data_IF_800707100272
#
_entry.id   IF_800707100272
#
_cell.length_a   1.000
_cell.length_b   1.000
_cell.length_c   1.000
_cell.angle_alpha   90.00
_cell.angle_beta   90.00
_cell.angle_gamma   90.00
#
_symmetry.space_group_name_H-M   'P 1'
#
loop_
_entity.id
_entity.type
_entity.pdbx_description
1 polymer ?
#
# COMPACT_ATOMS: atom_id res chain seq x y z
N UNK A 1 4.10 -7.62 -4.24
CA UNK A 1 3.02 -6.32 -4.50
C UNK A 1 1.78 -7.19 -4.62
N UNK A 2 1.09 -6.93 -3.51
CA UNK A 2 -0.06 -7.69 -3.77
C UNK A 2 -1.05 -6.38 -4.51
N UNK A 3 -2.15 -6.56 -5.83
CA UNK A 3 -2.84 -6.50 -5.96
C UNK A 3 -4.05 -7.34 -6.45
N UNK A 4 -4.86 -8.19 -5.23
CA UNK A 4 -5.58 -8.69 -5.37
C UNK A 4 -6.61 -7.86 -5.07
N UNK A 5 -8.42 -8.65 -5.47
CA UNK A 5 -9.41 -7.70 -5.55
C UNK A 5 -9.46 -7.71 -3.92
N UNK A 6 -9.83 -6.59 -3.05
CA UNK A 6 -11.00 -6.53 -2.05
C UNK A 6 -11.80 -5.92 -2.16
N UNK A 7 -12.91 -6.60 -1.64
CA UNK A 7 -14.12 -6.40 -1.19
C UNK A 7 -14.52 -5.62 -0.25
N UNK A 8 -15.68 -4.73 -0.50
CA UNK A 8 -16.13 -4.04 0.59
C UNK A 8 -18.16 -4.13 0.57
N UNK A 9 -18.51 -4.70 1.19
CA UNK A 9 -19.97 -4.72 1.57
C UNK A 9 -20.31 -3.43 2.07
N UNK A 10 -21.83 -2.48 1.30
CA UNK A 10 -22.41 -1.39 1.96
C UNK A 10 -23.25 -1.84 2.64
N UNK A 11 -23.17 -1.75 3.94
CA UNK A 11 -24.25 -1.86 4.69
C UNK A 11 -25.88 -1.70 4.65
N UNK A 12 -25.98 -0.32 4.19
CA UNK A 12 -27.29 0.29 3.63
C UNK A 12 -27.99 -0.54 2.44
N UNK A 13 -27.18 -0.94 1.67
CA UNK A 13 -27.87 -1.13 0.54
C UNK A 13 -27.11 -3.17 0.13
N UNK A 14 -27.67 -3.10 -0.96
CA UNK A 14 -27.52 -4.81 -1.93
C UNK A 14 -25.70 -4.28 -2.46
N UNK A 15 -24.90 -3.46 -2.60
CA UNK A 15 -23.65 -3.01 -3.23
C UNK A 15 -22.80 -3.81 -2.84
N UNK A 16 -22.25 -4.57 -3.36
CA UNK A 16 -20.53 -4.67 -3.28
C UNK A 16 -19.67 -3.96 -4.29
N UNK A 17 -18.72 -3.65 -3.70
CA UNK A 17 -17.67 -2.98 -4.19
C UNK A 17 -16.23 -4.15 -3.89
N UNK A 18 -15.49 -3.87 -5.37
CA UNK A 18 -13.88 -4.50 -4.89
C UNK A 18 -13.09 -3.67 -5.70
N UNK A 19 -12.04 -3.52 -5.32
CA UNK A 19 -10.81 -2.46 -5.56
C UNK A 19 -9.68 -3.16 -5.35
N UNK A 20 -9.01 -3.17 -6.18
CA UNK A 20 -7.41 -3.35 -6.97
C UNK A 20 -6.69 -2.65 -7.02
N UNK A 21 -5.36 -2.82 -7.15
CA UNK A 21 -4.13 -2.03 -7.67
C UNK A 21 -4.19 -2.44 -9.47
N UNK A 22 -3.66 -1.71 -10.22
CA UNK A 22 -3.46 -1.72 -11.82
C UNK A 22 -2.42 -1.42 -12.42
N UNK A 23 -1.29 -2.18 -12.85
CA UNK A 23 -0.37 -1.75 -13.35
C UNK A 23 -0.14 -1.77 -14.70
N UNK A 24 -1.26 -1.99 -15.79
CA UNK A 24 -1.12 -2.06 -16.97
C UNK A 24 -0.63 -0.71 -17.71
N UNK A 25 -0.97 0.12 -16.99
CA UNK A 25 -0.18 1.68 -17.56
C UNK A 25 1.15 2.32 -17.40
N UNK A 26 1.79 3.45 -17.09
CA UNK A 26 2.91 3.54 -16.59
C UNK A 26 3.17 4.00 -15.23
N UNK A 27 2.23 3.89 -14.88
CA UNK A 27 1.99 4.12 -12.83
C UNK A 27 1.12 3.07 -12.36
N UNK A 28 1.62 2.20 -11.25
CA UNK A 28 0.29 1.43 -10.74
C UNK A 28 -0.72 3.12 -9.80
N UNK A 29 -2.53 2.15 -10.13
CA UNK A 29 -3.15 3.16 -9.97
C UNK A 29 -4.10 1.93 -9.34
N UNK A 30 -5.32 2.58 -8.47
CA UNK A 30 -6.37 1.70 -7.66
C UNK A 30 -7.54 2.18 -8.64
N UNK A 31 -7.92 0.94 -9.59
CA UNK A 31 -9.07 0.45 -9.85
C UNK A 31 -10.15 0.11 -8.62
N UNK A 32 -11.22 0.54 -9.18
CA UNK A 32 -12.48 0.04 -8.93
C UNK A 32 -13.70 -0.51 -9.43
N UNK A 33 -14.52 -1.76 -8.92
CA UNK A 33 -15.71 -1.84 -9.64
C UNK A 33 -17.33 -2.25 -8.64
N UNK A 34 -18.71 -2.13 -8.97
CA UNK A 34 -19.33 -2.21 -8.43
C UNK A 34 -20.48 -3.54 -8.68
N UNK A 35 -21.17 -4.01 -7.72
CA UNK A 35 -22.14 -4.96 -7.99
C UNK A 35 -23.07 -4.86 -7.05
N UNK A 36 -24.18 -5.05 -7.74
CA UNK A 36 -25.58 -5.05 -6.90
C UNK A 36 -26.13 -6.48 -6.92
N UNK A 37 -25.64 -7.86 -7.30
CA UNK A 37 -26.27 -9.13 -7.27
C UNK A 37 -24.52 -9.91 -7.09
N UNK A 38 -23.28 -9.51 -6.59
CA UNK A 38 -22.46 -10.31 -6.69
C UNK A 38 -22.23 -11.25 -8.00
N UNK A 39 -22.59 -10.80 -9.09
CA UNK A 39 -22.36 -11.47 -10.27
C UNK A 39 -21.82 -10.38 -11.58
N UNK A 40 -22.96 -9.39 -11.84
CA UNK A 40 -22.87 -8.32 -12.76
C UNK A 40 -22.01 -7.30 -12.05
N UNK A 41 -21.13 -6.81 -12.62
CA UNK A 41 -19.76 -5.71 -12.25
C UNK A 41 -19.88 -4.35 -13.20
N UNK A 42 -20.06 -3.09 -12.50
CA UNK A 42 -20.11 -2.09 -13.05
C UNK A 42 -18.39 -1.77 -12.87
N UNK A 43 -17.29 -1.29 -13.74
CA UNK A 43 -16.57 -0.65 -13.55
C UNK A 43 -16.49 0.95 -12.99
N UNK A 44 -15.52 1.33 -12.03
CA UNK A 44 -15.72 2.58 -12.01
C UNK A 44 -14.49 3.47 -12.28
N UNK A 45 -13.73 2.96 -12.93
CA UNK A 45 -12.61 3.15 -13.61
C UNK A 45 -11.32 3.33 -12.24
N UNK A 46 -10.42 4.17 -12.73
CA UNK A 46 -9.32 4.65 -12.01
C UNK A 46 -10.12 5.43 -10.48
N UNK A 47 -9.88 4.51 -9.51
CA UNK A 47 -10.55 5.49 -8.54
C UNK A 47 -9.31 6.32 -7.74
N UNK A 48 -8.25 6.28 -7.33
CA UNK A 48 -6.81 6.49 -6.92
C UNK A 48 -5.91 6.37 -7.59
N UNK A 49 -5.11 7.20 -8.03
CA UNK A 49 -3.93 7.69 -8.25
C UNK A 49 -2.98 8.98 -7.80
N UNK A 50 -1.27 8.56 -7.48
CA UNK A 50 -0.39 9.35 -7.10
C UNK A 50 0.10 9.66 -7.98
N UNK A 51 0.59 10.91 -8.23
CA UNK A 51 1.79 11.43 -9.15
C UNK A 51 3.56 10.95 -8.72
N UNK A 52 3.75 10.60 -9.80
CA UNK A 52 5.60 9.67 -9.49
C UNK A 52 5.47 8.19 -8.86
N UNK A 53 4.29 7.94 -8.38
CA UNK A 53 3.93 6.79 -7.27
C UNK A 53 3.19 5.92 -8.17
N UNK A 54 3.32 4.33 -7.74
CA UNK A 54 2.47 3.28 -8.12
C UNK A 54 1.96 3.03 -6.66
N UNK A 55 0.64 2.79 -7.04
CA UNK A 55 -0.11 2.80 -5.74
C UNK A 55 0.14 1.15 -6.03
N UNK A 56 -0.68 0.11 -4.26
CA UNK A 56 -0.61 -0.56 -4.28
C UNK A 56 -1.54 -1.33 -2.68
N UNK A 57 -1.21 -2.63 -2.60
CA UNK A 57 -2.19 -2.88 -1.55
C UNK A 57 -3.73 -2.26 -1.04
N UNK A 58 -4.61 -1.89 -2.13
CA UNK A 58 -6.10 -1.55 -1.91
C UNK A 58 -7.07 -1.61 -0.87
N UNK A 59 -7.64 -1.00 -0.06
CA UNK A 59 -8.61 -1.76 0.78
C UNK A 59 -9.69 -0.52 0.60
N UNK A 60 -10.81 -0.99 0.87
CA UNK A 60 -12.07 -0.55 1.11
C UNK A 60 -12.81 -0.83 2.43
N UNK A 61 -13.46 -0.03 2.54
CA UNK A 61 -14.56 -0.05 3.42
C UNK A 61 -16.15 0.85 3.07
N UNK A 62 -17.50 0.65 3.58
CA UNK A 62 -18.37 1.14 3.71
C UNK A 62 -19.12 1.94 4.71
N UNK A 63 -18.74 3.02 5.37
CA UNK A 63 -19.52 3.17 6.38
C UNK A 63 -21.28 3.29 6.25
N UNK A 64 -21.70 3.24 7.30
CA UNK A 64 -23.27 3.35 7.56
C UNK A 64 -24.48 4.46 6.63
N UNK A 65 -23.32 5.48 6.54
CA UNK A 65 -24.21 6.00 6.02
C UNK A 65 -24.01 5.97 4.22
N UNK A 66 -23.35 5.11 4.05
CA UNK A 66 -22.64 4.66 2.46
C UNK A 66 -21.51 5.40 1.66
N UNK A 67 -21.08 6.01 2.53
CA UNK A 67 -19.70 6.57 2.01
C UNK A 67 -18.21 5.05 2.04
N UNK A 68 -18.13 5.64 0.81
CA UNK A 68 -16.77 4.26 0.72
C UNK A 68 -15.60 5.19 0.88
N UNK A 69 -14.80 4.76 1.48
CA UNK A 69 -13.61 4.80 2.27
C UNK A 69 -12.34 3.69 1.42
N UNK A 70 -11.12 4.27 0.97
CA UNK A 70 -10.52 3.70 0.45
C UNK A 70 -9.11 4.25 1.24
N UNK A 71 -7.94 3.02 1.85
CA UNK A 71 -6.57 3.28 1.83
C UNK A 71 -6.18 2.24 0.84
N UNK A 72 -4.76 2.87 0.84
CA UNK A 72 -3.98 2.09 -0.25
C UNK A 72 -2.41 2.87 0.14
N UNK A 73 -1.28 2.18 0.22
CA UNK A 73 0.39 2.34 0.17
C UNK A 73 0.43 3.02 -1.10
N UNK A 74 1.25 3.92 -1.50
CA UNK A 74 2.19 4.39 -2.60
C UNK A 74 3.50 4.37 -2.72
N UNK A 75 4.15 3.78 -3.37
CA UNK A 75 6.03 3.61 -3.90
C UNK A 75 6.31 5.03 -4.45
N UNK A 76 7.32 5.17 -3.95
CA UNK A 76 7.91 5.95 -5.23
C UNK A 76 8.37 5.42 -6.21
N UNK A 77 8.17 5.91 -7.86
CA UNK A 77 8.31 5.18 -8.79
C UNK A 77 9.69 5.21 -8.91
N UNK A 78 10.65 4.07 -9.39
CA UNK A 78 12.16 3.95 -10.34
C UNK A 78 12.38 5.15 -10.90
N UNK A 79 13.39 6.07 -11.13
CA UNK A 79 14.09 6.34 -12.14
C UNK A 79 13.98 5.42 -13.48
N UNK A 80 13.12 5.30 -14.62
CA UNK A 80 13.84 4.62 -15.80
C UNK A 80 14.64 4.24 -16.66
N UNK A 81 16.10 5.19 -15.93
CA UNK A 81 17.68 4.48 -16.15
C UNK A 81 18.53 4.16 -14.98
N UNK A 82 17.18 4.10 -13.85
CA UNK A 82 17.80 3.06 -12.48
C UNK A 82 16.86 2.28 -11.53
N UNK A 83 16.31 1.41 -12.19
CA UNK A 83 15.36 0.98 -11.52
C UNK A 83 15.61 0.20 -10.19
N UNK A 84 16.92 0.30 -9.74
CA UNK A 84 16.88 -0.38 -8.65
C UNK A 84 17.69 0.27 -7.48
N UNK A 85 17.30 1.17 -7.63
CA UNK A 85 17.96 2.37 -6.35
C UNK A 85 17.06 2.23 -5.09
N UNK A 86 18.08 1.34 -4.16
CA UNK A 86 18.23 0.94 -3.46
C UNK A 86 18.87 2.40 -2.05
N UNK A 87 17.93 2.56 -0.94
CA UNK A 87 17.87 3.48 -0.28
C UNK A 87 17.18 4.87 -0.20
N UNK A 88 16.77 4.96 -2.15
CA UNK A 88 16.25 5.52 -2.78
C UNK A 88 14.51 5.92 -2.49
N UNK A 89 14.23 4.75 -2.42
CA UNK A 89 12.32 4.13 -2.35
C UNK A 89 11.71 4.21 -1.33
N UNK A 90 10.71 5.36 -1.46
CA UNK A 90 10.05 4.97 0.00
C UNK A 90 8.58 5.17 -0.25
N UNK A 91 7.91 4.63 0.28
CA UNK A 91 6.44 4.48 0.71
C UNK A 91 5.89 5.45 1.26
N UNK A 92 4.22 5.25 1.29
CA UNK A 92 3.41 6.14 2.13
C UNK A 92 2.27 6.07 2.02
N UNK A 93 1.19 6.21 2.98
CA UNK A 93 -0.31 5.84 3.30
C UNK A 93 -1.09 6.61 2.97
N UNK A 94 -2.23 6.56 2.00
CA UNK A 94 -3.10 7.29 1.29
C UNK A 94 -4.33 7.23 1.73
N UNK A 95 -5.58 8.12 1.93
CA UNK A 95 -7.00 8.04 1.76
C UNK A 95 -7.76 8.75 0.54
N UNK A 96 -8.99 8.53 0.37
CA UNK A 96 -9.70 8.81 -0.40
C UNK A 96 -10.61 8.53 -0.23
N UNK A 97 -11.92 9.18 -0.61
CA UNK A 97 -13.50 8.46 -0.03
C UNK A 97 -14.56 9.13 -1.67
N UNK A 98 -15.48 8.41 -1.30
CA UNK A 98 -16.69 8.81 -2.30
C UNK A 98 -17.81 8.58 -1.92
N UNK A 99 -18.76 9.69 -2.05
CA UNK A 99 -20.25 9.56 -1.37
C UNK A 99 -20.65 8.32 -1.96
N UNK A 100 -21.73 8.11 -0.70
CA UNK A 100 -22.78 6.76 -1.73
C UNK A 100 -23.07 6.72 -3.16
N UNK A 101 -23.03 5.45 -3.27
CA UNK A 101 -23.25 4.88 -4.67
C UNK A 101 -21.93 5.42 -5.80
N UNK A 102 -20.71 5.74 -5.22
CA UNK A 102 -19.39 5.57 -5.74
C UNK A 102 -19.26 6.42 -6.62
N UNK A 103 -20.02 7.11 -7.21
CA UNK A 103 -19.87 8.31 -7.90
C UNK A 103 -18.58 8.66 -8.65
N UNK A 104 -18.08 9.39 -7.27
CA UNK A 104 -16.28 9.89 -8.19
C UNK A 104 -15.60 9.68 -6.30
N UNK A 105 -14.76 9.58 -6.63
CA UNK A 105 -13.92 9.51 -5.31
C UNK A 105 -12.83 11.06 -5.03
N UNK A 106 -12.65 11.16 -4.15
CA UNK A 106 -11.64 12.25 -3.78
C UNK A 106 -10.35 12.36 -4.26
N UNK A 107 -9.78 13.19 -4.38
CA UNK A 107 -8.19 13.29 -4.26
C UNK A 107 -7.42 12.61 -3.48
N UNK A 108 -6.45 11.46 -3.46
CA UNK A 108 -5.75 10.82 -2.14
C UNK A 108 -5.06 11.81 -1.55
N UNK A 109 -5.17 11.91 -0.47
CA UNK A 109 -4.72 12.78 1.05
C UNK A 109 -3.68 11.59 1.51
N UNK A 110 -2.28 11.88 1.49
CA UNK A 110 -1.14 11.46 2.57
C UNK A 110 -1.70 11.15 3.77
N UNK A 111 -1.83 10.17 4.55
CA UNK A 111 -2.04 10.13 5.99
C UNK A 111 -0.92 9.62 6.94
N UNK A 112 0.07 9.21 6.60
CA UNK A 112 1.46 8.85 6.94
C UNK A 112 2.13 10.23 7.30
N UNK A 113 2.63 10.23 8.00
CA UNK A 113 3.44 11.68 8.84
C UNK A 113 4.65 11.89 8.47
N UNK A 114 5.50 10.31 8.36
CA UNK A 114 6.70 10.53 7.81
C UNK A 114 6.79 9.25 6.48
N UNK A 115 8.08 8.83 5.64
CA UNK A 115 7.85 8.13 4.64
C UNK A 115 8.38 7.08 5.29
N UNK A 116 7.89 5.61 4.89
CA UNK A 116 8.72 4.48 5.22
C UNK A 116 9.93 3.97 4.29
N UNK A 117 10.62 3.71 4.83
CA UNK A 117 11.72 2.92 3.36
C UNK A 117 12.20 1.25 3.42
N UNK A 118 11.94 0.88 2.88
CA UNK A 118 11.62 -0.51 2.71
C UNK A 118 12.67 -1.26 2.77
N UNK A 119 14.30 -0.57 2.48
CA UNK A 119 15.54 -1.13 2.63
C UNK A 119 15.59 -1.59 4.31
N UNK A 120 15.05 -0.52 4.82
CA UNK A 120 14.99 -1.15 6.80
C UNK A 120 14.68 -2.41 7.05
N UNK A 121 13.89 -3.19 5.78
CA UNK A 121 12.93 -4.64 6.36
C UNK A 121 13.84 -5.61 4.91
N UNK A 122 13.11 -6.72 5.04
CA UNK A 122 13.72 -7.60 3.98
C UNK A 122 12.53 -8.70 4.20
N UNK A 123 12.47 -9.84 3.59
CA UNK A 123 12.03 -11.17 3.55
C UNK A 123 12.64 -11.98 4.58
N UNK A 124 11.86 -13.08 4.66
CA UNK A 124 13.17 -13.63 5.47
C UNK A 124 14.66 -14.38 5.07
N UNK A 125 14.46 -14.62 3.73
CA UNK A 125 15.39 -15.01 2.93
C UNK A 125 16.29 -14.01 2.86
N UNK A 126 16.17 -12.69 2.84
CA UNK A 126 17.31 -11.68 2.69
C UNK A 126 17.14 -11.34 1.39
N UNK A 127 16.29 -11.97 0.00
CA UNK A 127 17.52 -11.01 -1.00
C UNK A 127 16.10 -10.43 -1.64
N UNK A 128 14.71 -9.82 -0.87
CA UNK A 128 13.95 -8.76 -1.36
C UNK A 128 14.26 -8.02 -0.11
N UNK A 129 13.96 -6.81 -0.46
CA UNK A 129 12.92 -5.89 0.41
C UNK A 129 11.41 -6.06 0.61
N UNK A 130 11.39 -5.90 1.88
CA UNK A 130 9.70 -5.80 2.30
C UNK A 130 9.29 -4.54 2.70
N UNK A 131 7.88 -4.94 2.09
CA UNK A 131 7.07 -3.43 1.49
C UNK A 131 5.53 -3.58 2.00
N UNK A 132 5.59 -4.04 3.06
CA UNK A 132 4.38 -4.36 3.65
C UNK A 132 3.68 -5.61 3.28
N UNK A 133 2.53 -5.94 3.68
CA UNK A 133 1.59 -6.94 3.68
C UNK A 133 0.20 -6.95 4.23
N UNK A 134 0.32 -5.70 5.12
CA UNK A 134 -1.23 -5.66 6.08
C UNK A 134 -1.38 -3.92 6.42
N UNK A 135 -2.41 -4.12 5.56
CA UNK A 135 -3.03 -2.88 5.67
C UNK A 135 -4.93 -2.87 5.50
N UNK A 136 -5.14 -2.42 6.57
CA UNK A 136 -6.77 -1.95 6.35
C UNK A 136 -7.55 -0.97 6.78
N UNK A 137 -8.59 -0.80 6.74
CA UNK A 137 -9.90 -0.15 6.96
C UNK A 137 -10.96 -0.45 7.31
N UNK A 138 -11.42 0.33 8.33
CA UNK A 138 -13.08 0.37 8.86
C UNK A 138 -13.59 1.53 8.92
N UNK A 139 -14.80 1.61 8.01
CA UNK A 139 -15.13 3.17 8.02
C UNK A 139 -16.59 2.85 9.11
N UNK A 140 -16.38 3.83 10.29
CA UNK A 140 -17.15 4.45 11.39
C UNK A 140 -18.19 4.92 10.87
N UNK A 141 -19.62 5.68 11.82
CA UNK A 141 -20.93 6.75 11.15
C UNK A 141 -20.01 8.26 11.19
N UNK A 142 -18.55 8.37 11.20
CA UNK A 142 -18.43 9.59 11.09
C UNK A 142 -16.87 10.09 10.72
N UNK A 143 -16.13 8.72 10.85
CA UNK A 143 -14.62 8.98 10.48
C UNK A 143 -13.98 7.14 10.06
N UNK A 144 -13.73 7.11 8.88
CA UNK A 144 -12.70 5.64 8.97
C UNK A 144 -11.34 5.78 9.93
N UNK A 145 -11.33 4.69 9.96
CA UNK A 145 -9.74 3.95 10.36
C UNK A 145 -9.14 3.13 10.11
N UNK A 146 -7.46 3.90 9.98
CA UNK A 146 -7.08 2.92 8.90
C UNK A 146 -5.28 2.36 9.64
N UNK A 147 -5.02 1.39 8.98
CA UNK A 147 -4.19 0.60 9.62
C UNK A 147 -3.35 0.17 8.66
N UNK A 148 -1.87 0.39 8.32
CA UNK A 148 -0.37 0.01 7.72
C UNK A 148 0.44 -0.46 8.34
N UNK A 149 1.15 -1.32 7.82
CA UNK A 149 3.01 -1.74 8.25
C UNK A 149 3.51 -0.74 7.73
N UNK A 150 4.76 -0.43 8.19
CA UNK A 150 5.68 0.93 7.82
C UNK A 150 7.11 0.55 8.45
N UNK A 151 8.39 0.68 7.90
CA UNK A 151 9.25 0.44 8.07
C UNK A 151 9.96 1.98 8.43
N UNK A 152 9.84 2.77 8.84
CA UNK A 152 10.07 4.17 9.03
C UNK A 152 11.09 4.38 10.11
N UNK A 153 10.87 3.45 11.00
CA UNK A 153 11.58 3.51 12.51
C UNK A 153 12.97 2.48 12.05
N UNK A 154 13.07 1.68 10.60
CA UNK A 154 13.92 0.58 10.30
C UNK A 154 15.11 1.19 9.98
N UNK A 155 16.43 0.85 10.58
CA UNK A 155 17.71 1.47 9.95
C UNK A 155 17.92 0.39 9.02
N UNK A 156 18.50 0.78 7.71
CA UNK A 156 19.30 -0.11 6.98
C UNK A 156 20.00 -1.06 7.03
N UNK A 157 20.54 -2.10 6.40
CA UNK A 157 21.69 -3.03 6.33
C UNK A 157 22.63 -3.37 5.59
N UNK A 158 23.78 -2.58 5.48
CA UNK A 158 24.59 -2.37 4.22
C UNK A 158 24.65 -4.10 4.18
N UNK A 159 24.96 -4.96 5.00
CA UNK A 159 25.25 -6.48 5.01
C UNK A 159 24.36 -7.25 4.16
N UNK A 160 22.89 -6.70 4.30
CA UNK A 160 21.88 -7.37 4.00
C UNK A 160 21.74 -6.72 2.14
N UNK A 161 22.48 -5.75 2.01
CA UNK A 161 21.87 -5.09 0.66
C UNK A 161 23.54 -5.25 -0.17
N UNK A 162 24.42 -5.57 0.71
CA UNK A 162 25.99 -6.13 -0.46
C UNK A 162 25.47 -7.64 -0.78
N UNK A 163 24.63 -8.40 0.25
CA UNK A 163 23.94 -9.90 -0.08
C UNK A 163 23.29 -9.90 -1.07
N UNK A 164 21.84 -8.98 -0.89
CA UNK A 164 21.11 -8.72 -2.28
C UNK A 164 21.98 -8.70 -3.42
N UNK A 165 22.59 -7.46 -3.60
CA UNK A 165 23.46 -7.19 -5.04
C UNK A 165 24.24 -8.31 -5.38
N UNK A 166 24.82 -9.30 -4.43
CA UNK A 166 25.32 -10.26 -5.32
C UNK A 166 24.66 -11.93 -5.61
N UNK A 167 23.52 -11.88 -4.95
CA UNK A 167 22.48 -12.16 -5.47
C UNK A 167 21.70 -11.62 -7.29
N UNK A 168 21.55 -10.86 -7.28
CA UNK A 168 20.92 -10.53 -8.19
C UNK A 168 21.64 -10.09 -9.35
N UNK A 169 23.33 -10.32 -9.43
CA UNK A 169 24.82 -10.54 -10.03
C UNK A 169 24.46 -11.56 -10.39
N UNK A 170 23.95 -12.70 -9.95
CA UNK A 170 23.71 -14.34 -10.00
C UNK A 170 24.68 -15.11 -9.31
N UNK A 171 24.63 -14.58 -7.93
CA UNK A 171 25.95 -15.13 -6.97
C UNK A 171 25.45 -16.92 -6.67
N UNK A 172 25.66 -17.54 -6.71
CA UNK A 172 25.26 -18.95 -6.40
C UNK A 172 25.81 -19.14 -4.90
N UNK A 173 26.99 -18.75 -4.43
CA UNK A 173 27.54 -19.14 -3.29
C UNK A 173 27.85 -17.83 -2.20
N UNK A 174 27.17 -16.50 -2.53
CA UNK A 174 27.07 -15.62 -1.58
C UNK A 174 26.30 -16.10 -0.23
N UNK A 175 26.50 -15.57 0.78
CA UNK A 175 26.15 -16.18 2.08
C UNK A 175 25.36 -15.45 2.79
N UNK A 176 24.08 -15.35 3.41
CA UNK A 176 23.10 -14.38 4.12
C UNK A 176 23.49 -14.42 5.12
N UNK A 177 24.12 -12.66 5.34
CA UNK A 177 24.45 -12.31 6.19
C UNK A 177 23.38 -13.04 8.02
N UNK A 178 24.14 -12.82 9.31
CA UNK A 178 22.80 -13.32 10.47
C UNK A 178 22.53 -11.43 10.46
N UNK A 179 21.57 -11.22 10.33
CA UNK A 179 20.77 -9.85 11.28
C UNK A 179 21.12 -9.59 12.24
N UNK A 180 21.21 -10.28 12.96
CA UNK A 180 21.32 -10.03 14.49
C UNK A 180 22.49 -9.89 15.15
N UNK A 181 23.74 -9.85 14.50
CA UNK A 181 24.89 -9.70 14.24
C UNK A 181 25.43 -8.47 13.49
N UNK A 182 24.96 -8.66 12.21
CA UNK A 182 25.41 -7.60 10.98
C UNK A 182 24.70 -6.30 11.03
N UNK A 183 23.62 -6.35 11.93
CA UNK A 183 22.43 -5.33 11.41
C UNK A 183 22.61 -4.12 12.46
N UNK A 184 22.21 -3.48 12.24
CA UNK A 184 21.31 -2.18 13.89
C UNK A 184 19.96 -2.84 14.35
N UNK A 185 20.17 -3.18 15.45
CA UNK A 185 19.10 -3.35 16.09
C UNK A 185 17.46 -2.85 16.21
N UNK A 186 17.44 -2.12 14.85
CA UNK A 186 16.27 -1.60 14.66
C UNK A 186 15.91 -2.26 13.52
N UNK A 187 17.06 -3.05 12.38
CA UNK A 187 16.77 -3.39 11.02
C UNK A 187 15.44 -4.77 11.17
N UNK A 188 14.68 -4.38 10.14
CA UNK A 188 13.37 -5.39 10.29
C UNK A 188 12.50 -4.77 11.38
N UNK A 189 12.74 -3.31 11.66
CA UNK A 189 11.66 -2.96 12.71
C UNK A 189 10.48 -2.14 11.90
N UNK A 190 9.42 -3.40 11.36
CA UNK A 190 8.10 -3.11 10.71
C UNK A 190 6.70 -3.10 11.76
N UNK A 191 6.16 -2.03 12.14
CA UNK A 191 5.71 -1.22 12.57
C UNK A 191 4.13 -1.47 12.62
N UNK A 192 3.18 -1.87 13.23
CA UNK A 192 1.77 -1.40 12.54
C UNK A 192 1.46 0.46 13.12
N UNK A 193 1.67 1.23 12.14
CA UNK A 193 0.62 2.60 12.56
C UNK A 193 -1.14 2.49 12.29
N UNK A 194 -1.07 3.93 12.61
CA UNK A 194 -3.01 4.01 12.18
C UNK A 194 -3.29 5.59 12.29
N UNK A 195 -4.07 5.46 11.24
CA UNK A 195 -4.55 7.42 11.07
C UNK A 195 -6.45 6.95 11.53
N UNK A 196 -6.58 8.41 11.68
CA UNK A 196 -8.01 8.71 11.57
C UNK A 196 -8.39 10.01 10.64
N UNK A 197 -9.03 9.85 9.71
CA UNK A 197 -9.80 10.32 8.98
C UNK A 197 -10.96 10.54 9.20
N UNK A 198 -11.88 11.77 9.59
CA UNK A 198 -13.14 12.19 9.53
C UNK A 198 -13.55 12.71 7.71
N UNK A 199 -14.48 11.90 7.78
CA UNK A 199 -15.11 12.18 6.52
C UNK A 199 -15.59 13.65 6.53
N UNK A 200 -15.23 14.48 4.64
CA UNK A 200 -15.54 15.66 4.36
C UNK A 200 -16.97 15.67 4.32
N UNK A 201 -17.15 16.81 5.48
CA UNK A 201 -18.43 17.20 6.15
C UNK A 201 -19.71 17.47 4.38
N UNK A 202 -20.63 16.86 4.26
CA UNK A 202 -21.26 17.42 3.14
C UNK A 202 -21.42 19.28 3.37
#
# INVERSE_FOLDING_TARGET
MDCYPHPAADPSSTRVYVVWCDFGGEQGVVKGAVSLDGINWTQLGTIASVSGRNAFFPEASVAPSGIISLTFDALTQPPANDPWQTGVQVYDNYFAESPAGGQAFSAPIRVSTASSNPDGSSYNNLQEQFIGDYIDIVAGPTSAYLVWTDARNATPCQAVDDYRNAVYAGSKTTVAPNPDSACATSFGNTDTFAAIVTYMSK
#
